data_IF_989099560134
#
_entry.id   IF_989099560134
#
_cell.length_a   1.000
_cell.length_b   1.000
_cell.length_c   1.000
_cell.angle_alpha   90.00
_cell.angle_beta   90.00
_cell.angle_gamma   90.00
#
_symmetry.space_group_name_H-M   'P 1'
#
loop_
_entity.id
_entity.type
_entity.pdbx_description
1 polymer ?
#
# COMPACT_ATOMS: atom_id res chain seq x y z
N UNK A 1 9.34 15.90 -20.14
CA UNK A 1 8.30 16.30 -20.52
C UNK A 1 7.28 16.38 -19.29
N UNK A 2 6.74 17.15 -19.03
CA UNK A 2 6.47 17.16 -17.13
C UNK A 2 4.96 16.20 -16.53
N UNK A 3 4.59 16.50 -15.58
CA UNK A 3 4.13 15.62 -14.99
C UNK A 3 2.58 15.29 -15.95
N UNK A 4 2.19 14.73 -16.60
CA UNK A 4 0.92 13.83 -16.77
C UNK A 4 0.30 13.69 -15.86
N UNK A 5 -0.90 14.11 -14.74
CA UNK A 5 -1.82 13.54 -14.07
C UNK A 5 -1.77 14.36 -12.93
N UNK A 6 -2.82 15.21 -12.62
CA UNK A 6 -2.85 15.82 -11.61
C UNK A 6 -3.82 15.29 -10.53
N UNK A 7 -4.09 13.79 -10.41
CA UNK A 7 -5.03 13.17 -10.28
C UNK A 7 -4.22 12.00 -9.33
N UNK A 8 -2.90 11.68 -9.26
CA UNK A 8 -2.59 10.80 -8.32
C UNK A 8 -1.57 11.26 -7.39
N UNK A 9 -1.87 12.61 -6.75
CA UNK A 9 -0.87 12.90 -6.33
C UNK A 9 -1.25 13.43 -4.74
N UNK A 10 -0.35 12.81 -3.77
CA UNK A 10 -0.39 12.94 -2.25
C UNK A 10 0.63 13.79 -1.86
N UNK A 11 0.24 15.03 -0.93
CA UNK A 11 1.10 15.47 0.17
C UNK A 11 1.03 15.33 1.47
N UNK A 12 2.00 15.39 2.18
CA UNK A 12 1.69 15.25 4.10
C UNK A 12 0.65 16.24 3.82
N UNK A 13 0.45 17.67 3.64
CA UNK A 13 -0.64 18.33 4.05
C UNK A 13 -2.12 18.26 3.82
N UNK A 14 -1.90 16.85 2.66
CA UNK A 14 -3.56 16.26 2.71
C UNK A 14 -4.19 15.75 3.63
N UNK A 15 -2.73 15.47 4.29
CA UNK A 15 -3.71 14.66 5.50
C UNK A 15 -3.82 12.93 5.70
N UNK A 16 -4.90 12.05 6.14
CA UNK A 16 -4.89 10.93 6.04
C UNK A 16 -6.22 10.04 6.64
N UNK A 17 -6.52 9.12 7.14
CA UNK A 17 -5.82 7.96 6.27
C UNK A 17 -5.87 7.79 4.65
N UNK A 18 -5.05 6.98 4.40
CA UNK A 18 -4.81 6.66 2.99
C UNK A 18 -5.12 5.23 2.38
N UNK A 19 -6.03 4.50 1.72
CA UNK A 19 -5.79 2.96 1.41
C UNK A 19 -5.26 3.45 -0.12
N UNK A 20 -3.97 2.30 -0.05
CA UNK A 20 -3.47 2.02 -1.28
C UNK A 20 -3.67 0.93 -1.65
N UNK A 21 -3.85 0.68 -3.30
CA UNK A 21 -4.44 -0.35 -3.97
C UNK A 21 -3.78 -0.47 -5.35
N UNK A 22 -2.58 -1.86 -5.55
CA UNK A 22 -1.45 -1.98 -6.73
C UNK A 22 -1.93 -3.13 -6.89
N UNK A 23 -1.54 -3.37 -8.19
CA UNK A 23 -0.99 -4.56 -8.70
C UNK A 23 0.40 -4.43 -9.86
N UNK A 24 0.77 -5.21 -10.00
CA UNK A 24 2.14 -5.38 -10.54
C UNK A 24 2.74 -3.92 -10.61
N UNK A 25 3.15 -3.68 -11.76
CA UNK A 25 4.40 -2.00 -12.36
C UNK A 25 2.68 -1.22 -11.48
N UNK A 26 2.04 -1.26 -11.05
CA UNK A 26 1.27 0.03 -10.64
C UNK A 26 1.44 0.32 -9.03
N UNK A 27 2.47 -0.21 -8.72
CA UNK A 27 2.68 -0.17 -7.38
C UNK A 27 3.46 1.48 -7.60
N UNK A 28 4.13 1.54 -8.36
CA UNK A 28 5.21 2.40 -9.02
C UNK A 28 5.16 4.12 -8.43
N UNK A 29 4.15 4.44 -9.01
CA UNK A 29 3.34 5.57 -7.95
C UNK A 29 3.12 5.75 -6.75
N UNK A 30 2.63 4.89 -5.89
CA UNK A 30 2.15 4.50 -4.79
C UNK A 30 3.18 4.25 -3.87
N UNK A 31 4.24 3.77 -4.21
CA UNK A 31 5.52 3.94 -3.55
C UNK A 31 6.00 5.16 -3.28
N UNK A 32 5.75 6.17 -4.45
CA UNK A 32 6.56 7.35 -4.43
C UNK A 32 5.85 8.42 -3.01
N UNK A 33 4.20 8.01 -2.94
CA UNK A 33 3.88 8.44 -1.59
C UNK A 33 4.07 7.69 -0.59
N UNK A 34 4.81 6.36 -0.43
CA UNK A 34 4.91 5.72 0.72
C UNK A 34 6.45 6.21 0.84
N UNK A 35 7.09 5.95 0.51
CA UNK A 35 8.15 7.05 0.09
C UNK A 35 8.47 8.33 1.07
N UNK A 36 7.70 9.08 0.17
CA UNK A 36 7.61 11.10 0.47
C UNK A 36 7.28 10.82 1.98
N UNK A 37 6.20 10.43 2.75
CA UNK A 37 5.51 9.59 3.80
C UNK A 37 6.51 9.12 4.49
N UNK A 38 7.40 8.67 4.39
CA UNK A 38 8.31 8.01 5.40
C UNK A 38 9.75 9.20 5.26
N UNK A 39 10.25 9.62 4.34
CA UNK A 39 10.72 10.37 4.64
C UNK A 39 10.47 12.03 4.97
N UNK A 40 9.21 12.26 5.22
CA UNK A 40 8.92 13.54 5.86
C UNK A 40 8.69 12.52 7.43
N UNK A 41 8.62 11.67 7.89
CA UNK A 41 8.38 10.86 9.14
C UNK A 41 7.18 11.53 9.54
N UNK A 42 5.97 10.89 8.43
CA UNK A 42 4.44 11.48 8.88
C UNK A 42 4.14 10.35 9.37
N UNK A 43 3.07 10.61 10.09
CA UNK A 43 2.41 9.90 11.08
C UNK A 43 0.97 9.72 10.42
N UNK A 44 0.75 10.25 9.18
CA UNK A 44 -0.56 9.80 8.81
C UNK A 44 -0.53 8.08 8.53
N UNK A 45 -1.61 7.78 8.80
CA UNK A 45 -2.31 5.90 8.39
C UNK A 45 -1.94 5.58 7.02
N UNK A 46 -1.53 4.75 6.68
CA UNK A 46 -1.63 4.04 5.44
C UNK A 46 -1.65 3.01 5.36
N UNK A 47 -2.52 2.07 4.32
CA UNK A 47 -2.64 0.98 4.50
C UNK A 47 -2.95 0.63 2.72
N UNK A 48 -1.46 -0.14 2.06
CA UNK A 48 -0.99 -0.74 1.11
C UNK A 48 -1.65 -2.11 1.07
N UNK A 49 -2.63 -2.18 -0.12
CA UNK A 49 -2.98 -3.77 -0.42
C UNK A 49 -2.53 -3.78 -1.85
N UNK A 50 -1.60 -4.85 -1.86
CA UNK A 50 -0.45 -4.96 -3.30
C UNK A 50 -0.47 -6.63 -3.99
N UNK A 51 -1.62 -6.81 -5.07
CA UNK A 51 -1.66 -7.73 -5.76
C UNK A 51 -0.11 -8.07 -6.80
N UNK A 52 0.14 -9.10 -6.59
CA UNK A 52 1.42 -9.71 -7.38
C UNK A 52 0.99 -11.44 -7.74
N UNK A 53 1.61 -11.85 -8.57
CA UNK A 53 1.22 -13.50 -8.76
C UNK A 53 2.31 -14.35 -7.90
N UNK A 54 3.54 -13.45 -7.35
CA UNK A 54 4.49 -14.93 -6.72
C UNK A 54 5.45 -13.71 -6.01
N UNK A 55 5.99 -14.43 -4.68
CA UNK A 55 6.75 -13.33 -4.01
C UNK A 55 8.19 -12.74 -4.84
N UNK A 56 8.87 -13.93 -5.47
CA UNK A 56 9.77 -12.66 -6.48
C UNK A 56 9.29 -11.80 -7.28
N UNK A 57 7.71 -11.43 -7.47
CA UNK A 57 7.27 -10.90 -8.25
C UNK A 57 6.75 -9.25 -7.77
N UNK A 58 6.88 -9.74 -6.60
CA UNK A 58 6.78 -8.19 -5.55
C UNK A 58 7.70 -7.23 -5.86
N UNK A 59 7.41 -6.09 -6.38
CA UNK A 59 8.15 -5.01 -6.87
C UNK A 59 8.48 -3.75 -5.59
N UNK A 60 9.64 -3.69 -5.36
CA UNK A 60 10.01 -3.24 -4.28
C UNK A 60 9.68 -4.04 -2.57
N UNK A 61 9.65 -5.23 -2.83
CA UNK A 61 9.03 -6.24 -1.83
C UNK A 61 9.79 -5.66 -0.42
N UNK A 62 11.21 -6.10 -0.45
CA UNK A 62 12.06 -5.79 0.83
C UNK A 62 11.70 -4.72 1.60
N UNK A 63 12.16 -3.38 0.88
CA UNK A 63 11.82 -2.05 1.41
C UNK A 63 10.28 -1.90 1.61
N UNK A 64 9.42 -2.27 1.19
CA UNK A 64 7.81 -2.45 2.08
C UNK A 64 8.04 -3.38 3.12
N UNK A 65 8.45 -4.46 3.30
CA UNK A 65 8.33 -5.34 4.32
C UNK A 65 9.13 -4.01 5.32
N UNK A 66 10.24 -3.73 5.33
CA UNK A 66 10.86 -3.14 6.40
C UNK A 66 10.34 -1.65 6.54
N UNK A 67 9.29 -1.18 5.68
CA UNK A 67 8.62 0.27 6.25
C UNK A 67 7.28 -0.35 6.97
N UNK A 68 6.88 -1.61 6.70
CA UNK A 68 5.96 -1.96 6.93
C UNK A 68 6.26 -2.68 8.74
N UNK A 69 7.39 -2.98 8.62
CA UNK A 69 8.23 -3.15 10.08
C UNK A 69 8.40 -2.10 11.08
N UNK A 70 8.85 -1.17 10.74
CA UNK A 70 8.69 0.25 11.57
C UNK A 70 7.74 0.48 12.33
N UNK A 71 6.63 -0.53 11.89
CA UNK A 71 5.21 0.19 13.40
C UNK A 71 4.47 1.66 13.13
N UNK A 72 5.02 2.65 12.12
CA UNK A 72 5.25 3.81 12.20
C UNK A 72 3.89 4.40 11.63
N UNK A 73 2.72 3.55 11.22
CA UNK A 73 1.90 3.84 10.85
C UNK A 73 1.38 3.58 8.94
N UNK A 74 2.15 2.41 8.57
CA UNK A 74 2.42 2.19 7.29
C UNK A 74 2.17 0.44 7.33
N UNK A 75 0.88 -0.16 7.27
CA UNK A 75 0.31 -0.81 7.04
C UNK A 75 0.20 -1.78 5.44
N UNK A 76 1.14 -3.22 5.31
CA UNK A 76 1.36 -3.96 3.99
C UNK A 76 0.38 -5.07 3.70
N UNK A 77 -0.35 -5.39 3.37
CA UNK A 77 -1.07 -6.08 2.62
C UNK A 77 -0.44 -7.24 0.98
N UNK A 78 -0.10 -8.07 1.52
CA UNK A 78 0.19 -8.68 0.02
C UNK A 78 -0.64 -10.10 -0.21
N UNK A 79 -1.44 -9.97 -1.95
CA UNK A 79 -2.32 -10.52 -2.24
C UNK A 79 -1.53 -11.54 -3.53
N UNK A 80 -1.07 -12.57 -3.04
CA UNK A 80 -0.17 -13.53 -3.68
C UNK A 80 -1.21 -14.36 -4.89
N UNK A 81 -1.56 -14.29 -5.72
CA UNK A 81 -2.16 -14.48 -6.70
C UNK A 81 -2.24 -16.52 -7.92
N UNK A 82 -0.58 -16.74 -7.09
CA UNK A 82 -0.25 -17.85 -7.65
C UNK A 82 0.28 -18.61 -6.47
N UNK A 83 1.18 -17.99 -5.40
CA UNK A 83 1.85 -18.77 -4.17
C UNK A 83 0.80 -18.53 -3.19
N UNK A 84 1.34 -19.70 -1.59
CA UNK A 84 1.20 -18.82 -0.41
C UNK A 84 1.66 -17.83 0.27
N UNK A 85 0.47 -17.67 1.04
CA UNK A 85 1.26 -16.33 1.50
C UNK A 85 2.19 -16.57 2.54
N UNK A 86 3.52 -15.78 2.69
CA UNK A 86 4.60 -16.38 3.00
C UNK A 86 4.97 -15.43 4.92
N UNK A 87 3.64 -14.02 5.28
CA UNK A 87 3.20 -13.61 6.22
C UNK A 87 2.23 -13.87 6.67
N UNK A 88 2.07 -13.74 7.81
CA UNK A 88 0.44 -13.89 8.43
C UNK A 88 -0.56 -12.84 8.13
N UNK A 89 0.08 -11.51 7.76
CA UNK A 89 -0.60 -10.67 7.25
C UNK A 89 -1.45 -10.77 5.67
N UNK A 90 -0.69 -11.36 5.12
CA UNK A 90 -1.42 -11.52 3.81
C UNK A 90 -2.21 -12.91 3.32
N UNK A 91 -2.42 -12.66 1.70
CA UNK A 91 -3.22 -13.67 1.36
C UNK A 91 -3.08 -14.33 0.41
N UNK A 92 -3.20 -15.73 0.17
CA UNK A 92 -3.40 -16.67 -1.37
C UNK A 92 -3.71 -16.37 -2.26
N UNK A 93 -5.16 -15.61 -2.49
CA UNK A 93 -5.80 -15.52 -3.44
C UNK A 93 -5.69 -13.91 -4.43
N UNK A 94 -6.71 -13.73 -5.21
CA UNK A 94 -7.38 -12.49 -5.74
C UNK A 94 -8.25 -11.52 -4.73
N UNK A 95 -7.59 -10.31 -4.94
CA UNK A 95 -8.30 -9.05 -3.79
C UNK A 95 -9.69 -9.34 -4.36
N UNK A 96 -10.67 -9.09 -3.25
CA UNK A 96 -12.08 -9.06 -3.38
C UNK A 96 -12.52 -8.11 -1.92
N UNK A 97 -13.88 -7.76 -1.79
CA UNK A 97 -14.48 -7.20 -0.98
C UNK A 97 -13.82 -7.20 0.33
N UNK A 98 -14.03 -8.34 0.87
CA UNK A 98 -14.08 -8.66 1.90
C UNK A 98 -11.95 -8.18 2.79
N UNK A 99 -11.15 -8.11 1.71
CA UNK A 99 -10.07 -7.71 1.93
C UNK A 99 -9.50 -6.71 2.04
N UNK A 100 -10.75 -5.83 1.01
CA UNK A 100 -10.67 -4.41 1.04
C UNK A 100 -10.85 -4.30 2.65
N UNK A 101 -12.44 -4.25 3.27
CA UNK A 101 -13.01 -4.27 4.49
C UNK A 101 -12.22 -4.13 5.39
N UNK A 102 -11.24 -5.72 5.31
CA UNK A 102 -10.36 -5.91 6.55
C UNK A 102 -9.13 -4.46 6.68
N UNK A 103 -9.02 -4.52 4.97
CA UNK A 103 -7.64 -3.71 5.26
C UNK A 103 -7.87 -2.41 5.89
N UNK A 104 -9.04 -1.38 5.59
CA UNK A 104 -9.74 -0.38 5.84
C UNK A 104 -9.69 -0.24 7.21
N UNK A 105 -9.71 -1.80 8.03
CA UNK A 105 -9.97 -1.91 9.65
C UNK A 105 -8.65 -2.03 9.99
N UNK A 106 -7.64 -1.76 9.30
CA UNK A 106 -6.37 -1.56 10.03
C UNK A 106 -5.79 -0.17 10.13
N UNK A 107 -6.88 1.09 9.57
CA UNK A 107 -6.54 2.45 9.64
C UNK A 107 -7.39 2.68 10.70
N UNK A 108 -7.26 3.82 11.81
CA UNK A 108 -7.88 4.19 12.93
C UNK A 108 -9.22 4.86 12.64
N UNK A 109 -9.39 5.24 11.12
CA UNK A 109 -10.72 6.08 10.83
C UNK A 109 -10.79 5.76 9.32
N UNK A 110 -12.17 5.60 8.76
CA UNK A 110 -12.36 5.40 7.57
C UNK A 110 -10.97 6.36 6.65
N UNK A 111 -10.56 5.67 5.09
CA UNK A 111 -9.66 6.51 4.83
C UNK A 111 -10.50 7.63 4.02
N UNK A 112 -9.47 8.58 3.95
CA UNK A 112 -9.80 10.09 3.40
C UNK A 112 -9.37 9.81 2.24
N UNK A 113 -8.97 9.24 1.79
CA UNK A 113 -8.08 9.04 -0.24
C UNK A 113 -7.84 7.84 0.22
N UNK A 114 -8.09 7.14 -1.63
CA UNK A 114 -8.10 5.96 -1.56
C UNK A 114 -7.49 6.14 -3.33
N UNK A 115 -6.24 5.70 -3.86
CA UNK A 115 -5.59 5.51 -4.84
C UNK A 115 -5.98 4.38 -5.45
N UNK A 116 -6.22 3.59 -6.47
CA UNK A 116 -5.77 2.15 -7.17
C UNK A 116 -5.06 2.78 -8.97
#
# INVERSE_FOLDING_TARGET
>A
RGPLGGHFVWSDSDGGPLLLVGGGSGVVPLMAMIRHRAERRSAVPVALVFSARAWDEVIFRDELIDLHDRRDGFDLVLALTREPARRPADYSRRVDAAMMEQSMLRLPAPPRFAFV
#
